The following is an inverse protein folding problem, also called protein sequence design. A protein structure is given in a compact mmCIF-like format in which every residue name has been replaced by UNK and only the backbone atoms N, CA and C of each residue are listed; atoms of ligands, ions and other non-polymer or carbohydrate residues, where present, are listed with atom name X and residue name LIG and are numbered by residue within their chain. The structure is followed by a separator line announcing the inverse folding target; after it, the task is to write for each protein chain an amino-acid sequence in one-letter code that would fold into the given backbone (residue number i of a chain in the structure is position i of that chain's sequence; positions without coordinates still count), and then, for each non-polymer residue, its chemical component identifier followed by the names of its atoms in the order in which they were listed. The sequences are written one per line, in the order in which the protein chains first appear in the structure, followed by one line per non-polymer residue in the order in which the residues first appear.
data_IF_611035240104
#
_entry.id   IF_611035240104
#
_cell.length_a   1.000
_cell.length_b   1.000
_cell.length_c   1.000
_cell.angle_alpha   90.00
_cell.angle_beta   90.00
_cell.angle_gamma   90.00
#
_symmetry.space_group_name_H-M   'P 1'
#
loop_
_entity.id
_entity.type
_entity.pdbx_description
1 polymer ?
#
# COMPACT_ATOMS: atom_id res chain seq x y z
N UNK A 1 38.00 36.65 -7.26
CA UNK A 1 37.33 35.19 -7.47
C UNK A 1 38.43 34.38 -6.31
N UNK A 2 38.02 34.74 -4.45
CA UNK A 2 38.20 34.22 -4.02
C UNK A 2 38.81 32.52 -4.04
N UNK A 3 40.30 31.93 -3.15
CA UNK A 3 40.28 30.63 -3.14
C UNK A 3 39.45 29.62 -2.03
N UNK A 4 38.14 30.28 -1.38
CA UNK A 4 37.29 30.05 -0.61
C UNK A 4 35.70 29.34 -1.57
N UNK A 5 35.66 30.11 -3.06
CA UNK A 5 34.87 30.07 -3.96
C UNK A 5 35.28 28.80 -4.85
N UNK A 6 36.28 28.89 -4.94
CA UNK A 6 36.71 27.60 -5.49
C UNK A 6 37.31 26.25 -5.47
N UNK A 7 37.05 26.49 -3.84
CA UNK A 7 36.91 25.30 -2.65
C UNK A 7 35.38 24.86 -3.14
N UNK A 8 34.61 25.48 -2.38
CA UNK A 8 33.13 25.35 -2.96
C UNK A 8 33.01 24.41 -3.69
N UNK A 9 33.12 25.43 -5.01
CA UNK A 9 33.33 25.02 -6.17
C UNK A 9 33.38 23.42 -7.05
N UNK A 10 34.75 22.98 -6.47
CA UNK A 10 35.34 21.80 -6.25
C UNK A 10 34.65 20.81 -5.77
N UNK A 11 33.98 21.15 -4.45
CA UNK A 11 33.39 20.11 -3.78
C UNK A 11 32.00 20.45 -4.42
N UNK A 12 31.07 21.17 -4.84
CA UNK A 12 29.99 20.92 -5.51
C UNK A 12 30.18 20.14 -6.99
N UNK A 13 31.42 20.06 -7.20
CA UNK A 13 31.57 19.06 -8.64
C UNK A 13 32.09 18.04 -8.21
N UNK A 14 32.92 17.34 -7.43
CA UNK A 14 33.15 16.20 -6.52
C UNK A 14 31.80 15.44 -6.30
N UNK A 15 31.14 16.26 -6.02
CA UNK A 15 29.78 15.56 -5.29
C UNK A 15 28.68 15.32 -6.49
N UNK A 16 28.91 15.90 -7.45
CA UNK A 16 27.51 15.87 -8.35
C UNK A 16 28.88 14.44 -9.57
N UNK A 17 29.75 14.27 -9.57
CA UNK A 17 30.59 13.69 -10.04
C UNK A 17 30.37 12.14 -8.99
N UNK A 18 30.13 12.04 -8.27
CA UNK A 18 30.16 10.86 -7.22
C UNK A 18 28.70 10.22 -7.62
N UNK A 19 27.60 11.37 -7.17
CA UNK A 19 26.19 11.33 -7.80
C UNK A 19 25.96 10.49 -8.86
N UNK A 20 26.88 11.01 -10.02
CA UNK A 20 26.46 10.44 -11.31
C UNK A 20 27.80 9.15 -11.60
N UNK A 21 28.30 8.38 -10.71
CA UNK A 21 28.93 7.67 -10.80
C UNK A 21 28.56 6.72 -11.38
N UNK A 22 28.64 6.20 -12.27
CA UNK A 22 28.38 4.49 -12.90
C UNK A 22 28.30 3.21 -11.71
N UNK A 23 27.37 3.15 -11.28
CA UNK A 23 27.64 1.79 -10.15
C UNK A 23 28.30 0.62 -10.79
N UNK A 24 29.05 0.29 -10.46
CA UNK A 24 29.34 -1.29 -11.18
C UNK A 24 28.44 -1.90 -11.54
N UNK A 25 28.49 -2.54 -12.55
CA UNK A 25 27.45 -3.28 -13.19
C UNK A 25 27.46 -4.77 -11.96
N UNK A 26 28.19 -5.12 -10.98
CA UNK A 26 27.44 -6.58 -10.36
C UNK A 26 27.01 -5.62 -9.03
N UNK A 27 27.27 -4.72 -8.68
CA UNK A 27 26.25 -3.79 -7.46
C UNK A 27 24.66 -3.26 -8.30
N UNK A 28 24.78 -3.24 -9.34
CA UNK A 28 23.55 -2.75 -10.41
C UNK A 28 22.83 -4.32 -10.20
N UNK A 29 23.27 -5.14 -11.02
CA UNK A 29 22.65 -6.94 -10.74
C UNK A 29 22.58 -7.67 -9.76
N UNK A 30 23.36 -7.39 -8.43
CA UNK A 30 22.74 -7.79 -7.38
C UNK A 30 21.63 -6.72 -6.45
N UNK A 31 22.03 -5.49 -6.24
CA UNK A 31 20.79 -5.37 -6.11
C UNK A 31 19.22 -5.41 -6.48
N UNK A 32 19.07 -4.89 -7.92
CA UNK A 32 18.17 -5.37 -8.68
C UNK A 32 17.38 -6.62 -8.69
N UNK A 33 18.43 -7.68 -9.12
CA UNK A 33 17.82 -9.20 -8.76
C UNK A 33 16.89 -9.58 -7.67
N UNK A 34 17.90 -8.85 -6.40
CA UNK A 34 17.34 -8.79 -5.11
C UNK A 34 15.58 -8.33 -4.69
N UNK A 35 15.98 -7.40 -5.35
CA UNK A 35 14.76 -6.17 -5.47
C UNK A 35 13.21 -6.93 -6.12
N UNK A 36 13.69 -7.41 -7.53
CA UNK A 36 12.98 -8.55 -8.13
C UNK A 36 12.66 -9.72 -7.62
N UNK A 37 13.26 -10.63 -6.52
CA UNK A 37 13.07 -11.59 -5.72
C UNK A 37 12.05 -11.50 -4.85
N UNK A 38 12.15 -9.91 -4.14
CA UNK A 38 11.28 -9.60 -3.03
C UNK A 38 9.79 -9.21 -3.63
N UNK A 39 10.03 -9.05 -4.83
CA UNK A 39 8.51 -8.52 -5.30
C UNK A 39 8.27 -9.85 -5.61
N UNK A 40 8.52 -10.49 -6.64
CA UNK A 40 8.49 -12.11 -6.44
C UNK A 40 7.81 -12.63 -5.24
N UNK A 41 8.38 -12.66 -4.59
CA UNK A 41 7.92 -13.56 -2.76
C UNK A 41 6.68 -12.78 -2.40
N UNK A 42 6.64 -11.36 -2.42
CA UNK A 42 5.32 -10.56 -1.86
C UNK A 42 4.22 -10.76 -3.12
N UNK A 43 4.08 -11.24 -4.71
CA UNK A 43 3.15 -11.81 -5.09
C UNK A 43 2.78 -12.80 -5.34
N UNK A 44 3.70 -13.59 -4.52
CA UNK A 44 3.19 -15.45 -4.67
C UNK A 44 2.62 -15.29 -2.97
N UNK A 45 3.04 -14.88 -2.36
CA UNK A 45 2.75 -14.84 -0.89
C UNK A 45 0.82 -14.16 -0.57
N UNK A 46 0.84 -12.86 -1.94
CA UNK A 46 -0.38 -12.23 -1.88
C UNK A 46 -1.31 -12.48 -2.40
N UNK A 47 -0.93 -13.38 -3.44
CA UNK A 47 -2.02 -14.47 -4.06
C UNK A 47 -2.62 -15.72 -3.32
N UNK A 48 -1.56 -16.45 -2.62
CA UNK A 48 -1.35 -17.46 -1.81
C UNK A 48 -2.81 -16.90 -0.55
N UNK A 49 -2.50 -15.96 -0.02
CA UNK A 49 -3.55 -15.56 1.00
C UNK A 49 -4.85 -14.74 0.27
N UNK A 50 -4.84 -14.02 -0.80
CA UNK A 50 -6.02 -13.93 -1.03
C UNK A 50 -6.99 -14.65 -1.78
N UNK A 51 -6.72 -15.67 -2.32
CA UNK A 51 -7.08 -17.46 -2.71
C UNK A 51 -8.21 -17.93 -1.79
N UNK A 52 -7.48 -17.79 -0.77
CA UNK A 52 -8.38 -18.54 0.65
C UNK A 52 -9.35 -17.78 1.33
N UNK A 53 -9.39 -16.05 0.80
CA UNK A 53 -10.53 -15.53 1.16
C UNK A 53 -11.63 -15.87 0.69
N UNK A 54 -11.94 -15.71 -0.83
CA UNK A 54 -12.83 -15.93 -1.51
C UNK A 54 -13.85 -14.90 -2.28
N UNK A 55 -14.18 -14.76 -2.70
CA UNK A 55 -15.28 -13.52 -3.76
C UNK A 55 -15.36 -12.33 -3.21
N UNK A 56 -14.65 -11.52 -3.51
CA UNK A 56 -14.49 -9.52 -3.04
C UNK A 56 -14.53 -8.83 -3.85
N UNK A 57 -15.38 -7.79 -3.20
CA UNK A 57 -15.23 -6.34 -3.72
C UNK A 57 -14.26 -5.30 -3.43
N UNK A 58 -13.56 -4.75 -4.29
CA UNK A 58 -12.85 -3.80 -3.72
C UNK A 58 -13.63 -2.39 -3.99
N UNK A 59 -13.20 -1.66 -2.81
CA UNK A 59 -13.53 -0.24 -2.46
C UNK A 59 -12.23 0.84 -2.14
N UNK A 60 -12.29 1.70 -3.14
CA UNK A 60 -11.41 2.58 -3.28
C UNK A 60 -11.95 4.01 -2.64
N UNK A 61 -10.99 4.62 -2.12
CA UNK A 61 -11.61 6.17 -2.08
C UNK A 61 -10.35 6.89 -1.07
N UNK A 62 -10.62 8.34 -1.14
CA UNK A 62 -10.10 9.57 -0.29
C UNK A 62 -9.95 8.77 1.12
N UNK A 63 -9.14 8.90 1.87
CA UNK A 63 -8.67 8.40 3.43
C UNK A 63 -8.98 9.66 3.98
N UNK A 64 -9.68 10.92 3.53
CA UNK A 64 -9.61 11.93 4.55
C UNK A 64 -11.33 12.30 4.34
N UNK A 65 -11.69 11.50 3.71
CA UNK A 65 -13.48 11.34 3.96
C UNK A 65 -14.05 11.34 5.25
N UNK A 66 -14.36 12.45 5.98
CA UNK A 66 -14.80 12.23 7.61
C UNK A 66 -15.98 11.27 7.57
N UNK A 67 -16.15 10.55 8.64
CA UNK A 67 -17.78 9.63 8.98
C UNK A 67 -19.06 10.23 8.81
N UNK A 68 -18.73 11.68 8.98
CA UNK A 68 -20.42 12.12 8.68
C UNK A 68 -20.91 12.68 7.32
N UNK A 69 -19.54 12.28 6.50
CA UNK A 69 -20.04 13.12 5.15
C UNK A 69 -20.81 12.29 4.39
N UNK A 70 -21.90 11.91 3.83
CA UNK A 70 -22.53 11.50 2.60
C UNK A 70 -22.15 10.23 1.84
N UNK A 71 -20.87 10.49 1.28
CA UNK A 71 -20.23 9.31 0.70
C UNK A 71 -19.43 8.25 1.56
N UNK A 72 -19.26 8.82 2.73
CA UNK A 72 -18.72 7.86 4.08
C UNK A 72 -19.83 6.71 4.13
N UNK A 73 -20.84 7.40 4.75
CA UNK A 73 -22.06 6.86 4.56
C UNK A 73 -22.62 5.53 3.51
N UNK A 74 -22.53 6.23 2.37
CA UNK A 74 -22.90 5.56 1.02
C UNK A 74 -22.17 4.50 0.84
N UNK A 75 -20.60 4.68 1.19
CA UNK A 75 -19.71 3.48 0.89
C UNK A 75 -20.35 2.33 2.37
N UNK A 76 -20.06 2.71 3.19
CA UNK A 76 -20.43 1.77 4.01
C UNK A 76 -21.31 1.02 3.78
N UNK A 77 -22.78 1.56 3.95
CA UNK A 77 -24.29 0.75 3.47
C UNK A 77 -24.09 0.00 2.30
N UNK A 78 -23.08 0.56 0.85
CA UNK A 78 -22.87 -0.51 -0.18
C UNK A 78 -22.16 -1.24 0.13
N UNK A 79 -20.82 -1.86 1.24
CA UNK A 79 -20.27 -2.65 1.72
C UNK A 79 -20.84 -3.38 2.38
N UNK A 80 -22.63 -3.43 3.24
CA UNK A 80 -23.10 -3.60 3.77
C UNK A 80 -23.80 -4.58 3.29
N UNK A 81 -24.41 -4.41 2.09
CA UNK A 81 -24.78 -4.93 0.93
C UNK A 81 -24.35 -6.09 0.06
N UNK A 82 -23.27 -5.46 0.22
CA UNK A 82 -21.89 -6.68 -0.90
C UNK A 82 -21.75 -7.55 0.28
N UNK A 83 -21.74 -7.42 1.85
CA UNK A 83 -21.74 -8.89 2.24
C UNK A 83 -23.12 -9.71 2.39
N UNK A 84 -24.08 -9.10 2.31
CA UNK A 84 -25.41 -9.83 2.16
C UNK A 84 -25.46 -10.52 1.34
N UNK A 85 -25.10 -9.82 -0.20
CA UNK A 85 -25.08 -10.84 -1.11
C UNK A 85 -23.92 -11.84 -1.23
N UNK A 86 -23.19 -12.28 0.15
CA UNK A 86 -22.31 -13.11 -0.28
C UNK A 86 -20.99 -12.96 -0.67
N UNK A 87 -20.46 -11.44 -0.98
CA UNK A 87 -19.00 -11.04 -1.14
C UNK A 87 -18.42 -10.74 0.05
N UNK A 88 -16.93 -10.52 0.02
CA UNK A 88 -16.35 -10.13 1.29
C UNK A 88 -16.09 -8.68 0.89
N UNK A 89 -15.82 -7.46 1.28
CA UNK A 89 -14.89 -6.33 0.73
C UNK A 89 -13.21 -6.26 1.45
N UNK A 90 -12.88 -5.78 0.17
CA UNK A 90 -11.27 -5.36 0.13
C UNK A 90 -11.33 -3.82 0.11
N UNK A 91 -10.18 -3.46 0.80
CA UNK A 91 -9.60 -2.03 1.03
C UNK A 91 -8.02 -1.90 0.67
N UNK A 92 -7.84 -0.69 0.98
CA UNK A 92 -6.35 -0.26 1.14
C UNK A 92 -5.92 -0.61 2.45
N UNK A 93 -7.45 -0.55 3.29
CA UNK A 93 -6.65 -0.44 4.98
C UNK A 93 -6.83 0.80 5.49
N UNK A 94 -6.78 1.97 5.03
CA UNK A 94 -6.71 3.13 5.32
C UNK A 94 -8.00 3.75 6.13
N UNK A 95 -7.65 4.90 6.23
CA UNK A 95 -8.87 5.67 6.53
C UNK A 95 -10.19 6.16 5.86
N UNK A 96 -11.16 7.27 6.60
CA UNK A 96 -12.06 7.31 4.95
C UNK A 96 -12.77 6.48 4.51
N UNK A 97 -13.00 6.77 2.94
CA UNK A 97 -13.75 5.40 2.64
C UNK A 97 -13.55 4.17 2.36
N UNK A 98 -12.15 4.01 2.40
CA UNK A 98 -11.64 2.35 3.03
C UNK A 98 -11.90 2.20 4.03
N UNK A 99 -12.03 2.93 5.19
CA UNK A 99 -12.89 2.47 6.76
C UNK A 99 -14.03 2.51 6.38
N UNK A 100 -14.65 3.30 6.21
CA UNK A 100 -15.97 3.27 5.65
C UNK A 100 -16.74 2.13 4.85
N UNK A 101 -15.97 1.43 3.55
CA UNK A 101 -16.01 -0.25 3.44
C UNK A 101 -15.71 -1.33 4.32
N UNK A 102 -14.85 -1.06 5.12
CA UNK A 102 -14.46 -2.36 5.84
C UNK A 102 -15.51 -2.27 6.83
N UNK A 103 -15.81 -0.83 7.52
CA UNK A 103 -16.86 -0.86 8.59
C UNK A 103 -18.30 -0.95 8.34
N UNK A 104 -18.47 -1.27 6.99
CA UNK A 104 -19.77 -1.88 6.56
C UNK A 104 -19.57 -3.10 6.22
N UNK A 105 -18.52 -4.14 5.95
CA UNK A 105 -18.17 -5.57 5.65
C UNK A 105 -18.31 -5.85 7.13
N UNK A 106 -17.74 -5.35 8.27
CA UNK A 106 -18.09 -6.13 9.54
C UNK A 106 -18.93 -5.49 10.23
N UNK A 107 -20.07 -4.87 10.09
CA UNK A 107 -21.55 -4.10 10.48
C UNK A 107 -22.19 -5.55 10.31
N UNK A 108 -22.02 -6.13 8.59
CA UNK A 108 -22.64 -6.95 8.10
C UNK A 108 -22.27 -8.50 8.56
N UNK A 109 -20.90 -8.55 9.74
CA UNK A 109 -20.74 -10.37 10.01
C UNK A 109 -19.93 -10.61 8.74
N UNK A 110 -19.41 -9.65 7.62
CA UNK A 110 -18.92 -10.90 6.63
C UNK A 110 -17.13 -10.24 6.65
N UNK A 111 -16.84 -11.03 5.62
CA UNK A 111 -14.99 -10.83 5.65
C UNK A 111 -14.74 -9.41 5.00
N UNK A 112 -13.89 -8.40 5.62
CA UNK A 112 -13.06 -7.26 6.10
C UNK A 112 -11.63 -7.46 5.66
N UNK A 113 -11.25 -7.09 4.35
CA UNK A 113 -9.47 -7.50 4.46
C UNK A 113 -9.42 -6.08 3.83
N UNK A 114 -7.91 -5.93 4.27
CA UNK A 114 -6.75 -5.13 4.10
C UNK A 114 -6.17 -5.64 3.34
N UNK A 115 -5.82 -4.43 1.77
CA UNK A 115 -4.34 -5.00 1.50
C UNK A 115 -3.53 -3.57 1.66
N UNK A 116 -2.77 -3.45 3.13
CA UNK A 116 -2.02 -2.27 3.11
C UNK A 116 -0.95 -2.22 2.71
N UNK A 117 -0.19 -1.11 2.41
CA UNK A 117 1.46 -1.17 2.13
C UNK A 117 2.06 -0.29 3.36
N UNK A 118 3.32 -0.88 3.60
CA UNK A 118 3.60 -0.66 4.41
C UNK A 118 4.58 0.94 4.33
N UNK A 119 3.83 1.74 5.26
CA UNK A 119 4.70 3.40 4.80
C UNK A 119 5.12 3.52 6.28
N UNK A 120 6.38 4.38 6.05
CA UNK A 120 7.07 4.50 7.11
C UNK A 120 6.90 5.48 8.14
N UNK A 121 5.28 5.89 8.16
CA UNK A 121 4.82 7.19 8.42
C UNK A 121 3.38 7.07 8.62
N UNK A 122 2.71 5.93 8.31
CA UNK A 122 1.21 5.79 8.25
C UNK A 122 1.62 4.16 9.18
N UNK A 123 -0.08 4.45 10.21
CA UNK A 123 -0.29 3.13 11.13
C UNK A 123 -1.18 2.07 10.57
N UNK A 124 -1.10 1.31 11.28
CA UNK A 124 -1.47 -0.26 11.67
C UNK A 124 -2.86 0.16 10.54
N UNK A 125 -3.72 -1.05 9.91
CA UNK A 125 -4.87 -0.73 9.24
C UNK A 125 -5.65 -0.44 10.17
N UNK A 126 -7.20 0.13 9.69
CA UNK A 126 -8.19 0.10 10.27
C UNK A 126 -8.59 -0.60 11.37
N UNK A 127 -9.47 -0.54 12.15
CA UNK A 127 -9.93 -1.49 13.34
C UNK A 127 -11.11 -2.11 12.83
N UNK A 128 -11.84 -1.76 11.98
CA UNK A 128 -12.63 -2.84 10.91
C UNK A 128 -12.35 -4.14 10.35
N UNK A 129 -11.14 -4.23 10.01
CA UNK A 129 -10.48 -5.27 9.35
C UNK A 129 -10.37 -5.72 10.27
N UNK A 130 -10.79 -7.68 9.52
CA UNK A 130 -10.52 -8.52 10.40
C UNK A 130 -9.13 -9.04 10.44
N UNK A 131 -8.80 -9.32 11.63
CA UNK A 131 -7.45 -9.45 12.73
C UNK A 131 -6.24 -10.54 11.51
N UNK A 132 -7.07 -11.72 11.07
CA UNK A 132 -6.39 -12.40 10.00
C UNK A 132 -6.14 -12.29 8.52
N UNK A 133 -6.90 -11.02 8.43
CA UNK A 133 -7.19 -10.55 6.92
C UNK A 133 -6.36 -9.37 6.73
N UNK A 134 -5.83 -8.68 7.50
CA UNK A 134 -4.70 -7.94 7.25
C UNK A 134 -3.27 -7.96 6.17
N UNK A 135 -3.48 -7.96 5.21
CA UNK A 135 -2.34 -8.29 4.57
C UNK A 135 -1.15 -6.86 4.11
N UNK A 136 -0.17 -6.80 4.82
CA UNK A 136 0.64 -5.76 4.51
C UNK A 136 1.77 -6.30 3.61
N UNK A 137 2.34 -5.59 2.44
CA UNK A 137 3.08 -5.24 1.71
C UNK A 137 4.41 -3.96 2.12
N UNK A 138 5.60 -4.91 2.06
CA UNK A 138 6.69 -3.97 1.84
C UNK A 138 6.80 -3.02 0.22
N UNK A 139 6.26 -3.63 -0.79
CA UNK A 139 6.65 -2.19 -1.87
C UNK A 139 5.38 -1.88 -2.36
N UNK A 140 5.97 -0.80 -2.66
CA UNK A 140 4.47 -0.13 -3.18
C UNK A 140 3.61 -0.46 -4.75
N UNK A 141 4.81 -1.13 -4.97
CA UNK A 141 4.23 -1.72 -6.59
C UNK A 141 2.86 -2.72 -6.72
N UNK A 142 2.88 -3.73 -6.04
CA UNK A 142 2.18 -4.58 -5.52
C UNK A 142 0.67 -3.89 -5.21
N UNK A 143 0.73 -2.96 -4.48
CA UNK A 143 -0.89 -2.39 -4.35
C UNK A 143 -1.55 -1.94 -5.83
N UNK A 144 -0.42 -1.40 -6.53
CA UNK A 144 -1.36 -1.00 -7.76
C UNK A 144 -1.60 -2.03 -8.95
N UNK A 145 -1.06 -3.32 -8.25
CA UNK A 145 -0.93 -4.34 -9.13
C UNK A 145 -2.50 -4.99 -8.92
N UNK A 146 -3.13 -5.29 -7.91
CA UNK A 146 -3.85 -6.43 -7.36
C UNK A 146 -4.91 -5.20 -6.87
N UNK A 147 -5.18 -4.05 -7.58
CA UNK A 147 -6.53 -3.41 -7.63
C UNK A 147 -6.92 -3.12 -9.06
#
# INVERSE_FOLDING_TARGET
MGAEQLRLQNEEEERIRKAFKEKDWAEIKSSDSWVIFKVMSEFVEGFQKLAKIGPCVTIFGSARTPQLHPYYQMAEEIAFRLVQHGYGVITGGGGGIMEAGNRGAHRAKGKSVGLNIFLPFEQQGNIFIDKDKLISFDIFFFGRVCF
#
